data_IF_114187287966
#
_entry.id   IF_114187287966
#
_cell.length_a   1.000
_cell.length_b   1.000
_cell.length_c   1.000
_cell.angle_alpha   90.00
_cell.angle_beta   90.00
_cell.angle_gamma   90.00
#
_symmetry.space_group_name_H-M   'P 1'
#
loop_
_entity.id
_entity.type
_entity.pdbx_description
1 polymer ?
#
# COMPACT_ATOMS: atom_id res chain seq x y z
N UNK A 1 15.79 25.91 -21.38
CA UNK A 1 14.96 24.46 -20.76
C UNK A 1 15.15 23.62 -22.04
N UNK A 2 15.63 23.73 -23.07
CA UNK A 2 15.55 22.87 -24.26
C UNK A 2 17.19 21.72 -24.09
N UNK A 3 17.97 22.73 -23.53
CA UNK A 3 19.44 21.46 -23.20
C UNK A 3 19.29 21.10 -21.97
N UNK A 4 18.34 21.52 -21.37
CA UNK A 4 17.99 20.07 -19.94
C UNK A 4 17.36 19.17 -20.56
N UNK A 5 16.06 18.82 -21.50
CA UNK A 5 15.43 18.27 -22.32
C UNK A 5 16.71 17.49 -23.03
N UNK A 6 17.54 17.77 -23.69
CA UNK A 6 18.39 17.12 -24.64
C UNK A 6 19.51 16.54 -23.27
N UNK A 7 20.19 16.65 -22.89
CA UNK A 7 20.84 16.43 -21.79
C UNK A 7 20.24 14.74 -21.53
N UNK A 8 19.01 15.53 -20.99
CA UNK A 8 18.56 13.91 -20.67
C UNK A 8 18.09 12.99 -21.11
N UNK A 9 18.19 13.37 -22.84
CA UNK A 9 17.60 12.39 -23.57
C UNK A 9 19.05 11.69 -23.90
N UNK A 10 19.57 12.34 -24.10
CA UNK A 10 21.21 11.45 -24.47
C UNK A 10 21.77 10.98 -23.73
N UNK A 11 21.58 11.12 -21.88
CA UNK A 11 21.65 10.29 -20.93
C UNK A 11 21.05 9.54 -21.19
N UNK A 12 20.00 9.11 -21.70
CA UNK A 12 18.58 8.09 -21.46
C UNK A 12 19.10 6.93 -22.79
N UNK A 13 19.32 7.56 -23.77
CA UNK A 13 20.29 6.48 -24.99
C UNK A 13 20.72 6.26 -24.87
N UNK A 14 22.33 6.85 -23.66
CA UNK A 14 23.41 5.93 -23.49
C UNK A 14 22.95 4.81 -22.69
N UNK A 15 22.62 5.13 -21.62
CA UNK A 15 22.24 4.14 -20.40
C UNK A 15 21.40 3.00 -20.96
N UNK A 16 20.55 3.31 -22.03
CA UNK A 16 19.57 2.23 -22.95
C UNK A 16 20.77 1.38 -23.89
N UNK A 17 21.53 2.05 -24.50
CA UNK A 17 22.85 1.08 -25.44
C UNK A 17 23.71 0.39 -23.98
N UNK A 18 23.80 1.05 -23.27
CA UNK A 18 24.65 0.24 -22.18
C UNK A 18 24.10 -0.86 -21.37
N UNK A 19 22.71 -1.12 -21.92
CA UNK A 19 21.91 -1.92 -20.98
C UNK A 19 21.83 -3.00 -21.84
N UNK A 20 22.36 -3.27 -23.34
CA UNK A 20 21.92 -3.98 -24.17
C UNK A 20 20.63 -4.74 -24.74
N UNK A 21 20.41 -5.83 -25.53
CA UNK A 21 18.99 -6.65 -25.89
C UNK A 21 18.57 -7.18 -24.46
N UNK A 22 17.33 -7.08 -24.63
CA UNK A 22 17.20 -7.95 -23.05
C UNK A 22 17.48 -9.14 -23.36
N UNK A 23 17.85 -9.46 -22.31
CA UNK A 23 18.09 -11.34 -21.70
C UNK A 23 17.01 -11.89 -21.40
N UNK A 24 17.46 -13.50 -20.99
CA UNK A 24 16.21 -14.24 -20.40
C UNK A 24 15.67 -13.63 -19.12
N UNK A 25 16.40 -13.32 -17.87
CA UNK A 25 16.17 -12.67 -16.83
C UNK A 25 15.43 -12.07 -16.88
N UNK A 26 15.78 -10.64 -17.21
CA UNK A 26 14.16 -9.37 -17.56
C UNK A 26 13.20 -10.13 -18.34
N UNK A 27 13.47 -11.30 -19.15
CA UNK A 27 11.92 -11.15 -19.89
C UNK A 27 11.33 -12.22 -18.83
N UNK A 28 11.89 -13.10 -17.65
CA UNK A 28 11.17 -13.98 -17.30
C UNK A 28 10.62 -13.53 -15.64
N UNK A 29 11.48 -12.70 -15.45
CA UNK A 29 10.73 -11.80 -14.19
C UNK A 29 9.92 -10.79 -15.07
N UNK A 30 9.59 -10.59 -16.02
CA UNK A 30 8.62 -8.95 -16.50
C UNK A 30 7.29 -10.28 -16.77
N UNK A 31 7.66 -11.26 -17.20
CA UNK A 31 6.08 -12.47 -17.42
C UNK A 31 5.63 -12.81 -15.92
N UNK A 32 6.45 -13.17 -14.78
CA UNK A 32 6.43 -13.04 -13.67
C UNK A 32 5.69 -12.19 -13.04
N UNK A 33 5.97 -10.90 -13.64
CA UNK A 33 5.54 -9.88 -12.97
C UNK A 33 3.89 -9.56 -13.38
N UNK A 34 4.11 -9.85 -14.79
CA UNK A 34 2.68 -9.88 -15.68
C UNK A 34 1.56 -10.79 -14.87
N UNK A 35 2.24 -12.04 -14.81
CA UNK A 35 1.30 -13.12 -14.24
C UNK A 35 0.40 -12.94 -12.94
N UNK A 36 1.37 -11.91 -11.76
CA UNK A 36 0.97 -11.31 -10.95
C UNK A 36 -0.22 -10.21 -11.14
N UNK A 37 -0.23 -9.38 -11.86
CA UNK A 37 -1.49 -8.60 -12.44
C UNK A 37 -2.62 -9.03 -12.69
N UNK A 38 -2.29 -10.30 -13.61
CA UNK A 38 -3.29 -11.10 -14.40
C UNK A 38 -4.20 -12.02 -12.61
N UNK A 39 -3.54 -12.75 -11.98
CA UNK A 39 -4.05 -13.16 -10.80
C UNK A 39 -4.45 -11.88 -9.53
N UNK A 40 -4.14 -11.11 -9.41
CA UNK A 40 -4.79 -9.97 -8.58
C UNK A 40 -5.98 -9.43 -9.36
N UNK A 41 -5.66 -9.52 -10.83
CA UNK A 41 -7.07 -8.98 -11.41
C UNK A 41 -8.37 -9.66 -11.44
N UNK A 42 -7.79 -11.08 -11.51
CA UNK A 42 -8.58 -12.30 -11.08
C UNK A 42 -9.13 -12.94 -10.54
N UNK A 43 -8.96 -12.29 -9.28
CA UNK A 43 -9.29 -12.60 -7.85
C UNK A 43 -10.84 -12.91 -7.64
N UNK A 44 -11.55 -11.37 -7.82
CA UNK A 44 -12.78 -11.00 -7.90
C UNK A 44 -12.81 -10.18 -9.06
N UNK A 45 -13.10 -10.20 -10.33
CA UNK A 45 -13.67 -9.64 -11.05
C UNK A 45 -15.50 -9.56 -11.24
N UNK A 46 -15.73 -8.30 -10.94
CA UNK A 46 -17.09 -8.01 -11.06
C UNK A 46 -17.86 -8.84 -12.05
N UNK A 47 -17.16 -9.57 -13.44
CA UNK A 47 -18.16 -9.97 -14.14
C UNK A 47 -18.29 -11.52 -13.70
N UNK A 48 -17.44 -11.98 -13.33
CA UNK A 48 -17.55 -13.43 -13.42
C UNK A 48 -17.00 -14.22 -12.09
N UNK A 49 -17.24 -15.14 -11.42
CA UNK A 49 -16.56 -15.60 -10.15
C UNK A 49 -15.44 -16.12 -10.26
N UNK A 50 -14.51 -15.23 -9.73
CA UNK A 50 -12.84 -15.24 -9.56
C UNK A 50 -12.66 -16.31 -8.81
N UNK A 51 -11.09 -16.63 -8.57
CA UNK A 51 -10.71 -17.50 -7.75
C UNK A 51 -10.62 -17.76 -6.72
N UNK A 52 -11.04 -16.58 -6.05
CA UNK A 52 -11.44 -16.50 -4.77
C UNK A 52 -12.36 -18.08 -4.38
N UNK A 53 -12.88 -18.11 -5.00
CA UNK A 53 -14.28 -19.13 -4.91
C UNK A 53 -13.77 -20.39 -5.08
N UNK A 54 -12.46 -20.80 -5.13
CA UNK A 54 -11.85 -22.04 -5.33
C UNK A 54 -12.07 -22.87 -4.08
N UNK A 55 -11.98 -21.84 -2.82
CA UNK A 55 -12.02 -22.87 -1.66
C UNK A 55 -13.14 -22.23 -1.09
N UNK A 56 -13.93 -21.98 -0.56
CA UNK A 56 -15.01 -21.72 -0.14
C UNK A 56 -14.85 -21.58 1.92
N UNK A 57 -13.93 -22.58 2.39
CA UNK A 57 -13.66 -22.76 3.99
C UNK A 57 -12.55 -21.59 4.50
N UNK A 58 -11.88 -21.42 3.53
CA UNK A 58 -10.50 -20.02 3.67
C UNK A 58 -10.80 -18.90 2.99
N UNK A 59 -10.69 -17.97 3.88
CA UNK A 59 -10.97 -16.42 2.74
C UNK A 59 -9.68 -16.52 1.57
N UNK A 60 -9.38 -16.44 0.84
CA UNK A 60 -8.66 -16.19 -0.31
C UNK A 60 -7.72 -14.85 -0.66
N UNK A 61 -7.08 -13.77 0.13
CA UNK A 61 -6.36 -12.43 0.17
C UNK A 61 -5.35 -12.45 -0.83
N UNK A 62 -5.27 -11.12 -1.29
CA UNK A 62 -4.33 -11.04 -2.05
C UNK A 62 -2.96 -11.71 -1.59
N UNK A 63 -2.96 -11.57 -1.01
CA UNK A 63 -1.62 -12.38 -0.15
C UNK A 63 -1.38 -13.70 -0.84
N UNK A 64 -2.68 -14.71 -1.07
CA UNK A 64 -2.15 -16.05 -1.96
C UNK A 64 -1.37 -15.25 -2.88
N UNK A 65 -2.16 -14.60 -3.84
CA UNK A 65 -1.51 -13.98 -5.36
C UNK A 65 -0.05 -13.92 -5.21
N UNK A 66 0.50 -12.77 -4.06
CA UNK A 66 1.53 -12.78 -3.89
C UNK A 66 2.67 -13.26 -3.52
N UNK A 67 2.27 -14.49 -2.07
CA UNK A 67 3.27 -15.03 -1.73
C UNK A 67 3.35 -16.43 -2.45
N UNK A 68 2.31 -17.18 -3.64
CA UNK A 68 2.71 -17.51 -4.41
C UNK A 68 3.71 -17.19 -5.57
N UNK A 69 3.86 -15.88 -5.72
CA UNK A 69 4.30 -15.23 -6.63
C UNK A 69 5.62 -15.44 -6.50
N UNK A 70 6.03 -14.92 -5.01
CA UNK A 70 7.39 -14.95 -4.06
C UNK A 70 7.86 -16.30 -4.58
N UNK A 71 7.17 -17.33 -4.01
CA UNK A 71 7.54 -18.57 -4.27
C UNK A 71 8.18 -18.94 -5.77
N UNK A 72 7.21 -18.68 -6.87
CA UNK A 72 7.91 -19.05 -8.34
C UNK A 72 8.81 -17.64 -8.50
N UNK A 73 9.34 -16.96 -7.91
CA UNK A 73 10.50 -16.53 -7.76
C UNK A 73 11.60 -16.69 -7.48
N UNK A 74 11.28 -17.73 -6.38
CA UNK A 74 12.88 -18.17 -6.15
C UNK A 74 12.76 -19.57 -6.46
N UNK A 75 11.36 -20.17 -7.01
CA UNK A 75 12.00 -21.67 -7.27
C UNK A 75 12.46 -22.13 -9.03
N UNK A 76 12.00 -20.67 -9.60
CA UNK A 76 12.23 -20.50 -11.36
C UNK A 76 14.16 -20.22 -11.21
N UNK A 77 14.44 -20.88 -11.96
CA UNK A 77 16.04 -20.79 -12.02
C UNK A 77 16.22 -19.38 -13.52
N UNK A 78 17.25 -18.67 -12.90
CA UNK A 78 17.31 -17.45 -13.68
C UNK A 78 18.16 -17.59 -15.54
N UNK A 79 18.42 -18.80 -15.45
CA UNK A 79 19.58 -19.41 -17.19
C UNK A 79 18.59 -20.52 -17.47
N UNK A 80 18.77 -20.54 -18.30
CA UNK A 80 18.02 -21.39 -19.93
C UNK A 80 18.17 -22.84 -19.53
N UNK A 81 19.23 -22.85 -18.85
CA UNK A 81 19.76 -24.38 -18.04
C UNK A 81 18.51 -25.60 -18.01
N UNK A 82 17.25 -25.02 -17.49
CA UNK A 82 16.09 -25.54 -16.96
C UNK A 82 15.51 -26.24 -18.30
N UNK A 83 15.00 -25.03 -19.61
CA UNK A 83 14.44 -25.97 -20.56
C UNK A 83 15.23 -26.91 -21.55
N UNK A 84 17.24 -26.84 -21.31
CA UNK A 84 17.33 -27.94 -22.13
C UNK A 84 17.88 -28.86 -21.44
N UNK A 85 17.71 -29.19 -20.09
CA UNK A 85 17.11 -30.00 -19.42
C UNK A 85 16.24 -30.97 -20.23
N UNK A 86 15.32 -29.97 -20.48
CA UNK A 86 14.11 -30.73 -20.35
C UNK A 86 13.98 -31.30 -22.12
N UNK A 87 14.72 -30.83 -22.89
CA UNK A 87 15.17 -31.19 -24.28
C UNK A 87 16.10 -32.11 -24.42
N UNK A 88 16.52 -32.58 -23.39
CA UNK A 88 17.86 -33.70 -23.28
C UNK A 88 19.22 -33.27 -24.01
N UNK A 89 19.53 -32.08 -24.01
CA UNK A 89 20.66 -31.47 -24.62
C UNK A 89 21.80 -31.10 -23.27
N UNK A 90 22.97 -31.64 -23.07
CA UNK A 90 23.88 -31.63 -22.23
C UNK A 90 24.10 -30.14 -21.93
N UNK A 91 24.04 -29.58 -21.03
CA UNK A 91 24.60 -28.13 -20.37
C UNK A 91 26.05 -27.89 -20.52
N UNK A 92 26.74 -26.62 -20.85
CA UNK A 92 28.03 -26.20 -21.39
C UNK A 92 28.82 -25.93 -20.58
N UNK A 93 27.83 -25.79 -18.93
CA UNK A 93 28.48 -25.44 -17.63
C UNK A 93 27.73 -26.77 -16.90
N UNK A 94 27.94 -27.47 -16.40
CA UNK A 94 27.20 -28.02 -14.76
C UNK A 94 27.83 -27.45 -13.56
N UNK A 95 26.65 -26.85 -13.15
CA UNK A 95 26.34 -26.08 -11.63
C UNK A 95 25.14 -26.34 -11.25
N UNK A 96 24.93 -25.56 -10.33
CA UNK A 96 23.66 -25.28 -9.65
C UNK A 96 23.39 -24.12 -10.11
N UNK A 97 22.30 -24.13 -10.78
CA UNK A 97 21.10 -22.51 -11.53
C UNK A 97 20.86 -21.86 -10.35
N UNK A 98 21.69 -20.15 -10.41
CA UNK A 98 20.79 -19.29 -9.83
C UNK A 98 20.03 -19.48 -9.93
N UNK A 99 18.61 -18.89 -8.41
CA UNK A 99 17.39 -18.71 -8.68
C UNK A 99 17.24 -17.41 -9.16
N UNK A 100 15.89 -17.13 -9.67
CA UNK A 100 15.68 -15.87 -10.24
C UNK A 100 15.06 -14.89 -9.26
N UNK A 101 15.22 -15.37 -8.42
CA UNK A 101 15.87 -14.06 -7.03
C UNK A 101 16.29 -14.59 -5.79
N UNK A 102 17.50 -14.14 -5.40
CA UNK A 102 18.42 -15.05 -4.26
C UNK A 102 17.86 -14.16 -3.10
N UNK A 103 17.70 -15.27 -2.58
CA UNK A 103 17.09 -15.08 -0.70
C UNK A 103 18.32 -13.64 -0.21
N UNK A 104 19.64 -13.92 -0.31
CA UNK A 104 20.18 -13.00 -0.17
C UNK A 104 19.75 -11.35 -0.43
N UNK A 105 19.59 -11.52 -1.93
CA UNK A 105 19.23 -10.20 -2.88
C UNK A 105 18.20 -9.58 -2.04
N UNK A 106 16.86 -10.82 -1.66
CA UNK A 106 15.51 -10.09 -0.89
C UNK A 106 16.14 -9.67 0.59
N UNK A 107 17.11 -10.49 0.91
CA UNK A 107 17.27 -10.25 2.40
C UNK A 107 18.00 -8.56 2.59
N UNK A 108 18.91 -8.43 1.78
CA UNK A 108 19.39 -7.22 1.73
C UNK A 108 19.11 -5.85 1.45
N UNK A 109 17.88 -5.90 0.47
CA UNK A 109 17.35 -4.99 -0.15
C UNK A 109 15.70 -4.70 0.05
N UNK A 110 15.38 -5.58 1.02
CA UNK A 110 14.00 -5.61 2.10
C UNK A 110 13.88 -4.58 3.58
N UNK A 111 13.58 -3.29 3.14
CA UNK A 111 13.45 -2.46 4.20
C UNK A 111 13.01 -3.76 5.25
N UNK A 112 13.18 -4.12 6.18
CA UNK A 112 12.69 -5.12 7.33
C UNK A 112 12.45 -3.94 8.11
N UNK A 113 13.12 -3.38 8.63
CA UNK A 113 12.32 -2.20 10.06
C UNK A 113 10.94 -2.05 9.58
N UNK A 114 11.08 -1.28 8.24
CA UNK A 114 10.04 -0.64 8.23
C UNK A 114 8.60 -1.49 7.88
N UNK A 115 8.66 -2.71 7.66
CA UNK A 115 8.12 -3.63 7.61
C UNK A 115 7.38 -3.86 8.66
N UNK A 116 8.41 -4.15 9.69
CA UNK A 116 7.98 -4.53 11.47
C UNK A 116 6.93 -3.48 11.92
N UNK A 117 7.47 -1.93 11.22
CA UNK A 117 6.36 -0.81 12.03
C UNK A 117 5.14 -1.26 10.99
N UNK A 118 5.09 -1.26 9.87
CA UNK A 118 3.63 -1.33 9.33
C UNK A 118 3.12 -2.50 9.70
N UNK A 119 3.82 -3.50 10.10
CA UNK A 119 2.76 -5.18 11.43
C UNK A 119 2.85 -4.22 12.54
N UNK A 120 3.38 -3.36 13.08
CA UNK A 120 3.61 -2.89 14.84
C UNK A 120 1.80 -1.72 14.10
N UNK A 121 1.86 -1.02 13.19
CA UNK A 121 0.62 -0.10 12.97
C UNK A 121 -0.81 -0.85 12.68
N UNK A 122 -0.42 -2.27 11.92
CA UNK A 122 -1.79 -2.93 11.98
C UNK A 122 -2.34 -3.58 13.14
N UNK A 123 -1.17 -3.58 13.68
CA UNK A 123 -1.24 -4.62 15.32
C UNK A 123 -2.10 -3.67 16.23
N UNK A 124 -1.73 -2.32 15.97
CA UNK A 124 -2.58 -1.28 16.96
C UNK A 124 -4.25 -1.48 16.17
N UNK A 125 -4.46 -1.08 15.08
CA UNK A 125 -6.07 -0.96 14.56
C UNK A 125 -6.53 -2.32 15.17
N UNK A 126 -6.39 -3.40 14.97
CA UNK A 126 -6.59 -4.63 15.38
C UNK A 126 -7.04 -4.50 16.98
N UNK A 127 -5.95 -4.15 17.68
CA UNK A 127 -5.96 -4.06 19.11
C UNK A 127 -6.84 -3.25 19.38
N UNK A 128 -7.06 -1.89 19.06
CA UNK A 128 -7.85 -0.44 19.14
C UNK A 128 -9.35 -1.13 18.86
N UNK A 129 -9.41 -1.86 17.75
CA UNK A 129 -10.89 -2.25 17.80
C UNK A 129 -11.61 -4.15 18.20
N UNK A 130 -10.54 -4.38 18.92
CA UNK A 130 -10.62 -5.42 20.18
C UNK A 130 -10.72 -5.20 21.67
N UNK A 131 -10.18 -4.09 22.32
CA UNK A 131 -10.50 -3.14 23.08
C UNK A 131 -11.54 -2.27 23.13
N UNK A 132 -12.29 -2.41 21.89
CA UNK A 132 -13.56 -1.56 22.03
C UNK A 132 -13.23 0.11 21.53
N UNK A 133 -12.32 0.65 21.76
CA UNK A 133 -11.87 1.81 21.79
C UNK A 133 -12.55 2.89 20.67
N UNK A 134 -12.46 2.08 19.82
CA UNK A 134 -13.57 2.50 18.69
C UNK A 134 -14.87 3.16 18.80
N UNK A 135 -15.42 1.99 19.65
CA UNK A 135 -16.65 2.23 20.28
C UNK A 135 -17.15 3.59 21.40
N UNK A 136 -16.05 2.98 22.36
CA UNK A 136 -15.75 4.51 23.38
C UNK A 136 -15.64 5.22 22.94
N UNK A 137 -15.21 5.69 21.87
CA UNK A 137 -14.77 7.08 21.12
C UNK A 137 -15.93 7.83 20.04
N UNK A 138 -16.72 6.57 19.82
CA UNK A 138 -17.80 6.80 19.02
C UNK A 138 -18.97 7.63 19.91
N UNK A 139 -19.28 6.70 21.20
CA UNK A 139 -20.16 7.00 21.85
C UNK A 139 -19.88 8.10 22.60
N UNK A 140 -18.65 8.43 23.33
CA UNK A 140 -18.02 9.70 23.49
C UNK A 140 -18.60 10.95 22.82
N UNK A 141 -18.42 10.73 21.37
CA UNK A 141 -18.51 12.05 20.14
C UNK A 141 -19.92 11.78 19.94
N UNK A 142 -20.99 10.97 20.15
CA UNK A 142 -22.13 11.14 19.64
C UNK A 142 -23.08 12.05 20.10
N UNK A 143 -23.78 12.90 19.44
CA UNK A 143 -24.30 13.93 19.98
C UNK A 143 -25.98 14.11 19.49
N UNK A 144 -26.72 14.11 20.55
CA UNK A 144 -27.82 14.04 20.32
C UNK A 144 -28.59 15.81 19.94
N UNK A 145 -27.68 16.45 18.88
CA UNK A 145 -28.31 17.91 18.58
C UNK A 145 -28.72 16.99 17.02
N UNK A 146 -29.86 17.56 16.71
CA UNK A 146 -30.24 17.38 15.23
C UNK A 146 -29.34 18.44 14.27
N UNK A 147 -28.29 18.89 14.72
CA UNK A 147 -27.55 20.13 13.89
C UNK A 147 -26.63 19.94 13.52
N UNK A 148 -25.86 20.37 12.67
CA UNK A 148 -23.69 20.26 13.01
C UNK A 148 -23.76 20.82 13.93
N UNK A 149 -22.57 20.08 14.32
CA UNK A 149 -21.49 20.31 15.17
C UNK A 149 -20.04 20.95 15.23
N UNK A 150 -19.91 22.06 15.00
CA UNK A 150 -18.15 22.23 14.53
C UNK A 150 -17.38 21.43 15.13
N UNK A 151 -17.18 21.46 16.84
CA UNK A 151 -16.73 20.48 17.56
C UNK A 151 -16.66 19.02 17.20
N UNK A 152 -17.66 18.42 16.98
CA UNK A 152 -17.33 17.26 17.10
C UNK A 152 -16.79 17.36 15.34
N UNK A 153 -17.02 17.82 14.31
CA UNK A 153 -16.33 18.00 12.91
C UNK A 153 -15.22 18.38 13.14
N UNK A 154 -14.68 18.99 13.57
CA UNK A 154 -12.87 19.07 14.31
C UNK A 154 -12.40 17.67 15.02
N UNK A 155 -13.11 17.19 15.55
CA UNK A 155 -12.56 16.08 16.48
C UNK A 155 -12.69 14.85 15.88
N UNK A 156 -13.47 14.85 14.68
CA UNK A 156 -13.52 13.66 14.15
C UNK A 156 -12.43 13.98 12.76
N UNK A 157 -12.29 14.87 12.03
CA UNK A 157 -11.12 15.51 11.19
C UNK A 157 -9.61 15.33 11.74
N UNK A 158 -9.39 15.25 13.49
CA UNK A 158 -7.98 15.45 14.27
C UNK A 158 -7.88 13.65 14.46
N UNK A 159 -9.30 13.40 14.60
CA UNK A 159 -8.75 11.60 14.94
C UNK A 159 -8.74 10.85 13.74
N UNK A 160 -9.46 11.06 12.48
CA UNK A 160 -9.26 10.50 11.53
C UNK A 160 -7.82 10.36 10.60
N UNK A 161 -7.05 12.14 10.84
CA UNK A 161 -6.17 12.17 10.40
C UNK A 161 -5.12 11.38 11.87
N UNK A 162 -5.47 11.43 12.73
CA UNK A 162 -4.26 10.77 13.77
C UNK A 162 -4.26 9.21 13.43
N UNK A 163 -5.68 8.33 13.25
CA UNK A 163 -5.62 6.95 13.15
C UNK A 163 -5.09 6.79 11.65
N UNK A 164 -5.09 7.37 10.61
CA UNK A 164 -4.28 7.32 9.59
C UNK A 164 -2.88 7.58 9.50
N UNK A 165 -2.38 8.23 10.49
CA UNK A 165 -1.08 8.47 10.65
C UNK A 165 -0.42 7.42 11.42
N UNK A 166 -1.21 7.03 12.25
CA UNK A 166 -0.90 5.69 13.47
C UNK A 166 -0.80 4.19 12.34
N UNK A 167 -1.72 4.02 11.31
CA UNK A 167 -2.25 2.45 10.79
C UNK A 167 -2.81 3.33 9.06
N UNK A 168 -2.12 1.97 8.20
CA UNK A 168 -3.08 2.22 6.91
C UNK A 168 -4.40 2.85 7.12
N UNK A 169 -4.42 3.70 6.40
CA UNK A 169 -5.67 4.30 5.82
C UNK A 169 -7.22 3.35 5.64
N UNK A 170 -6.63 2.37 4.28
CA UNK A 170 -7.49 1.27 4.03
C UNK A 170 -7.92 0.41 5.22
N UNK A 171 -7.03 0.07 6.62
CA UNK A 171 -7.21 -1.11 7.67
C UNK A 171 -7.89 -0.11 8.42
N UNK A 172 -7.99 0.89 8.56
CA UNK A 172 -8.38 2.01 9.38
C UNK A 172 -9.79 2.51 8.99
N UNK A 173 -10.02 2.37 8.03
CA UNK A 173 -11.37 2.39 7.42
C UNK A 173 -12.42 1.05 6.75
N UNK A 174 -11.65 0.07 7.13
CA UNK A 174 -12.46 -1.39 7.07
C UNK A 174 -12.74 -1.41 8.60
N UNK A 175 -11.79 -1.08 9.72
CA UNK A 175 -11.75 -1.64 11.41
C UNK A 175 -12.92 -0.54 11.83
N UNK A 176 -12.85 0.81 11.96
CA UNK A 176 -12.86 1.83 12.68
C UNK A 176 -13.97 2.52 12.38
N UNK A 177 -13.88 2.72 10.95
CA UNK A 177 -15.03 3.67 10.47
C UNK A 177 -16.15 2.76 10.19
N UNK A 178 -16.63 1.79 10.54
CA UNK A 178 -17.97 0.82 10.59
C UNK A 178 -18.22 1.73 12.26
N UNK A 179 -17.48 1.71 12.83
CA UNK A 179 -18.30 1.94 14.01
C UNK A 179 -18.09 3.62 14.37
N UNK A 180 -17.01 3.98 13.88
CA UNK A 180 -17.45 5.24 13.88
C UNK A 180 -18.66 6.20 13.23
N UNK A 181 -19.67 6.02 12.40
CA UNK A 181 -20.52 6.04 11.61
C UNK A 181 -21.82 6.38 12.90
N UNK A 182 -21.62 5.68 13.92
CA UNK A 182 -23.01 5.39 15.11
C UNK A 182 -22.87 6.78 15.58
N UNK A 183 -21.44 7.47 15.55
CA UNK A 183 -21.14 9.39 15.93
C UNK A 183 -22.15 9.96 15.54
N UNK A 184 -22.28 10.24 14.28
CA UNK A 184 -23.43 10.46 13.80
C UNK A 184 -22.64 11.20 12.73
N UNK A 185 -23.32 12.13 11.56
CA UNK A 185 -22.65 12.41 10.69
C UNK A 185 -21.35 13.83 10.49
N UNK A 186 -21.86 14.71 11.57
CA UNK A 186 -21.13 15.82 11.99
C UNK A 186 -19.56 15.39 12.06
N UNK A 187 -19.71 13.38 12.59
CA UNK A 187 -17.89 13.24 13.22
C UNK A 187 -18.01 11.93 11.96
N UNK A 188 -18.58 11.53 11.83
CA UNK A 188 -18.07 10.52 10.85
C UNK A 188 -17.35 10.66 9.63
N UNK A 189 -17.97 11.67 8.97
CA UNK A 189 -17.91 12.66 7.58
C UNK A 189 -16.07 12.85 7.32
N UNK A 190 -16.40 13.84 8.69
CA UNK A 190 -14.66 14.48 8.68
C UNK A 190 -13.54 13.19 9.11
N UNK A 191 -14.02 12.61 10.06
CA UNK A 191 -13.37 11.19 10.33
C UNK A 191 -13.04 10.63 8.83
N UNK A 192 -13.75 10.28 7.95
CA UNK A 192 -13.57 9.14 7.20
C UNK A 192 -13.04 9.76 5.93
N UNK A 193 -12.98 11.21 5.77
CA UNK A 193 -12.47 12.35 4.50
C UNK A 193 -10.84 12.53 4.99
N UNK A 194 -10.51 12.46 6.15
CA UNK A 194 -9.15 13.22 6.81
C UNK A 194 -8.77 11.77 7.18
N UNK A 195 -8.95 10.57 6.56
CA UNK A 195 -8.34 9.03 6.28
C UNK A 195 -7.44 9.22 5.26
N UNK A 196 -7.56 10.30 3.93
CA UNK A 196 -6.79 10.28 2.87
C UNK A 196 -5.45 11.40 3.43
N UNK A 197 -5.22 11.45 4.72
CA UNK A 197 -4.28 12.51 5.18
C UNK A 197 -3.00 11.46 5.37
N UNK A 198 -2.12 11.28 4.65
CA UNK A 198 -1.31 9.62 4.89
C UNK A 198 -0.13 10.35 4.82
N UNK A 199 0.09 11.80 5.04
CA UNK A 199 1.32 12.37 5.00
C UNK A 199 2.46 12.90 6.07
N UNK A 200 1.80 11.82 7.42
CA UNK A 200 2.41 12.40 8.50
C UNK A 200 3.29 11.33 8.73
N UNK A 201 3.50 10.13 8.97
CA UNK A 201 4.40 9.17 8.74
C UNK A 201 4.29 8.17 7.85
N UNK A 202 5.50 7.71 8.07
CA UNK A 202 5.39 5.84 6.52
C UNK A 202 4.65 5.41 6.81
N UNK A 203 4.33 5.19 8.05
CA UNK A 203 3.46 3.78 7.73
C UNK A 203 1.92 3.85 7.79
N UNK A 204 1.59 5.44 7.49
CA UNK A 204 0.39 6.05 6.75
C UNK A 204 0.02 4.93 5.83
N UNK A 205 0.43 4.25 4.90
CA UNK A 205 0.45 3.41 3.75
C UNK A 205 2.02 2.42 3.40
N UNK A 206 1.19 1.42 3.07
CA UNK A 206 2.47 0.67 2.25
C UNK A 206 3.43 0.94 1.64
N UNK A 207 2.76 2.15 0.82
CA UNK A 207 3.60 2.66 -0.41
C UNK A 207 4.41 3.77 0.52
N UNK A 208 4.11 4.00 0.71
CA UNK A 208 4.97 4.91 1.95
C UNK A 208 5.91 4.63 2.53
N UNK A 209 5.86 3.15 3.29
CA UNK A 209 6.81 2.77 3.85
C UNK A 209 7.88 2.37 3.37
N UNK A 210 7.50 1.58 1.81
CA UNK A 210 8.45 1.39 1.01
C UNK A 210 9.67 2.47 0.45
N UNK A 211 8.56 3.44 0.46
CA UNK A 211 9.45 4.83 -0.20
C UNK A 211 10.52 5.33 0.85
N UNK A 212 9.69 5.29 1.84
CA UNK A 212 10.68 5.78 3.59
C UNK A 212 12.07 4.97 3.66
N UNK A 213 11.41 3.28 3.31
CA UNK A 213 12.56 2.76 3.34
C UNK A 213 13.72 2.69 2.95
N UNK A 214 13.31 2.59 1.16
CA UNK A 214 14.40 2.88 0.04
C UNK A 214 15.17 4.69 0.22
N UNK A 215 14.55 5.11 0.39
CA UNK A 215 14.79 6.67 0.32
C UNK A 215 15.54 7.28 1.56
N UNK A 216 15.76 6.14 2.14
CA UNK A 216 16.50 6.20 4.09
C UNK A 216 15.76 7.47 4.93
N UNK A 217 14.55 7.41 4.55
CA UNK A 217 13.59 9.28 4.92
C UNK A 217 13.60 9.10 6.68
N UNK A 218 13.95 9.73 7.65
CA UNK A 218 13.59 9.88 8.59
C UNK A 218 12.13 10.28 9.28
N UNK A 219 11.18 9.30 9.91
CA UNK A 219 10.08 9.88 10.45
C UNK A 219 9.86 11.41 10.27
N UNK A 220 10.71 11.88 11.25
CA UNK A 220 10.68 13.77 11.56
C UNK A 220 10.92 14.13 10.43
N UNK A 221 11.82 13.94 9.34
CA UNK A 221 11.52 14.69 8.56
C UNK A 221 10.49 13.99 7.54
N UNK A 222 9.97 13.45 6.94
CA UNK A 222 8.40 12.98 6.54
C UNK A 222 7.73 13.67 7.42
N UNK A 223 7.68 13.55 8.49
CA UNK A 223 6.13 14.60 9.14
C UNK A 223 6.40 15.90 9.17
N UNK A 224 8.06 16.66 9.16
CA UNK A 224 8.23 17.94 8.49
C UNK A 224 7.50 18.06 7.09
N UNK A 225 8.04 17.59 5.91
CA UNK A 225 7.45 17.71 4.93
C UNK A 225 5.74 17.65 4.31
N UNK A 226 5.59 16.52 5.34
CA UNK A 226 3.82 16.50 5.27
C UNK A 226 3.15 17.25 5.75
N UNK A 227 3.51 17.93 7.20
CA UNK A 227 2.92 18.72 8.05
C UNK A 227 2.23 19.99 7.19
N UNK A 228 2.29 20.51 5.93
CA UNK A 228 1.98 21.34 5.05
C UNK A 228 1.05 20.82 3.97
N UNK A 229 1.04 19.60 3.55
CA UNK A 229 -0.01 18.96 2.67
C UNK A 229 -1.06 18.75 4.11
N UNK A 230 -0.96 18.20 4.95
CA UNK A 230 -2.35 17.61 6.26
C UNK A 230 -2.53 19.05 6.70
N UNK A 231 -2.23 20.00 6.76
CA UNK A 231 -2.75 21.40 6.69
C UNK A 231 -3.82 21.70 5.73
N UNK A 232 -2.88 21.57 4.31
CA UNK A 232 -3.73 21.80 3.51
C UNK A 232 -4.98 21.01 2.98
N UNK A 233 -4.76 19.58 3.41
CA UNK A 233 -5.71 18.93 3.56
C UNK A 233 -6.97 19.45 4.42
N UNK A 234 -6.39 19.30 5.41
CA UNK A 234 -7.83 19.76 6.73
C UNK A 234 -8.38 21.11 6.45
N UNK A 235 -7.72 22.02 5.83
CA UNK A 235 -8.49 23.20 5.37
C UNK A 235 -9.58 22.99 4.21
N UNK A 236 -9.00 22.27 2.91
CA UNK A 236 -9.99 22.13 2.17
C UNK A 236 -10.95 21.24 2.26
N UNK A 237 -10.78 20.02 3.52
CA UNK A 237 -11.82 19.21 3.54
C UNK A 237 -12.88 20.09 4.57
N UNK A 238 -12.66 21.07 5.51
CA UNK A 238 -13.57 21.82 5.94
C UNK A 238 -14.10 22.56 5.50
N UNK A 239 -13.38 23.32 4.03
CA UNK A 239 -14.12 24.34 2.90
C UNK A 239 -15.35 23.50 2.39
N UNK A 240 -15.06 22.85 1.90
CA UNK A 240 -15.30 21.39 1.16
C UNK A 240 -16.96 20.85 2.29
N UNK A 241 -16.76 20.69 3.52
CA UNK A 241 -17.90 20.16 4.16
C UNK A 241 -18.80 21.26 4.48
N UNK A 242 -18.11 22.59 4.93
CA UNK A 242 -18.88 23.96 4.75
C UNK A 242 -19.57 24.18 3.54
N UNK A 243 -19.20 23.98 2.71
CA UNK A 243 -20.26 24.38 1.10
C UNK A 243 -21.05 23.36 0.96
N UNK A 244 -20.76 22.33 1.31
CA UNK A 244 -22.02 20.91 1.14
C UNK A 244 -22.93 20.65 2.20
N UNK A 245 -22.67 21.76 2.95
CA UNK A 245 -23.53 21.11 4.28
C UNK A 245 -24.74 20.92 4.46
N UNK A 246 -25.44 21.79 3.16
CA UNK A 246 -27.07 22.40 2.65
C UNK A 246 -27.59 20.71 1.80
N UNK A 247 -26.48 20.06 1.42
CA UNK A 247 -26.52 18.63 0.75
C UNK A 247 -26.30 17.20 1.05
N UNK A 248 -25.55 17.34 2.33
CA UNK A 248 -24.55 16.41 2.85
C UNK A 248 -25.09 15.74 4.24
N UNK A 249 -25.40 17.14 4.78
CA UNK A 249 -25.53 17.52 6.39
C UNK A 249 -27.30 17.67 6.29
#
# INVERSE_FOLDING_TARGET
MDGAKAGFKQAASERKQALGPWGIYPILALSLILLMFVLVATRKPRIFTGWDSINHKAESGLSVAGIGMSILFFAIPANYIFCRYYVCRQPEKEGPANSLLSWKAVNNNTPWAEIFMLGAAFSFSYSASACELNTYLADSMSSDTKGFNMNNFICGALLGTLWTTLSPATTVAKLALPTMVTAGNSFSLPFATALHNQFLLPVSSPANTIIAGWGNVRPFQFLLGGSVLALFMFCTIAGFTILFRTTVL
#
